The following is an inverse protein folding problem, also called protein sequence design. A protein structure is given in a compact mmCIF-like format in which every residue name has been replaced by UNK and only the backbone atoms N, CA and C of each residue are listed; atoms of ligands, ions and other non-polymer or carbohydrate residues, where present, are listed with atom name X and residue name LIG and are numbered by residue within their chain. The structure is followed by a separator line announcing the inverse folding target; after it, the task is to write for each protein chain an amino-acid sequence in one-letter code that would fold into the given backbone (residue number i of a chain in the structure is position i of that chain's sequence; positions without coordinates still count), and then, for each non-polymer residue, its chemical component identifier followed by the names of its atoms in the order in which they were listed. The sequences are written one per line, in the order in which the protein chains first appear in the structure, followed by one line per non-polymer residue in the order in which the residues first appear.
data_IF_572946539454
#
_entry.id   IF_572946539454
#
_cell.length_a   1.000
_cell.length_b   1.000
_cell.length_c   1.000
_cell.angle_alpha   90.00
_cell.angle_beta   90.00
_cell.angle_gamma   90.00
#
_symmetry.space_group_name_H-M   'P 1'
#
loop_
_entity.id
_entity.type
_entity.pdbx_description
1 polymer ?
#
# COMPACT_ATOMS: atom_id res chain seq x y z
N UNK A 1 10.15 -1.53 -12.07
CA UNK A 1 11.65 -0.60 -12.55
C UNK A 1 11.67 0.41 -11.45
N UNK A 2 10.57 0.13 -10.25
CA UNK A 2 10.26 1.27 -9.04
C UNK A 2 10.60 1.02 -7.81
N UNK A 3 10.63 -0.18 -7.49
CA UNK A 3 10.85 -0.98 -5.98
C UNK A 3 12.16 -0.83 -6.33
N UNK A 4 13.66 -0.50 -7.16
CA UNK A 4 14.79 -0.56 -6.80
C UNK A 4 15.40 0.79 -6.39
N UNK A 5 14.56 1.83 -6.64
CA UNK A 5 15.14 3.34 -6.21
C UNK A 5 15.48 3.35 -4.83
N UNK A 6 14.62 2.71 -3.82
CA UNK A 6 14.29 3.26 -2.17
C UNK A 6 15.41 2.25 -1.68
N UNK A 7 16.44 1.12 -2.32
CA UNK A 7 17.04 0.74 -2.02
C UNK A 7 18.62 0.53 -2.61
N UNK A 8 19.06 1.42 -3.41
CA UNK A 8 19.58 0.98 -4.64
C UNK A 8 20.73 2.47 -4.65
N UNK A 9 20.21 3.44 -4.00
CA UNK A 9 20.64 4.91 -3.91
C UNK A 9 21.72 4.70 -2.63
N UNK A 10 22.49 3.87 -2.26
CA UNK A 10 24.11 4.49 -1.78
C UNK A 10 25.02 3.18 -1.81
N UNK A 11 25.39 2.58 -2.74
CA UNK A 11 26.84 2.12 -2.85
C UNK A 11 27.83 2.86 -3.31
N UNK A 12 27.43 3.91 -3.67
CA UNK A 12 28.64 4.36 -4.26
C UNK A 12 29.63 5.32 -3.43
N UNK A 13 30.19 5.16 -1.93
CA UNK A 13 31.04 5.62 -2.05
C UNK A 13 32.69 4.67 -0.99
N UNK A 14 33.36 4.38 -1.86
CA UNK A 14 34.72 3.72 -1.44
C UNK A 14 35.26 4.37 -2.74
N UNK A 15 36.19 5.50 -2.48
CA UNK A 15 36.66 6.30 -3.16
C UNK A 15 38.17 5.55 -3.24
N UNK A 16 38.72 4.88 -4.21
CA UNK A 16 40.23 4.71 -4.71
C UNK A 16 40.90 6.14 -4.49
N UNK A 17 41.32 6.06 -3.57
CA UNK A 17 42.68 6.69 -3.30
C UNK A 17 43.49 6.39 -4.15
N UNK A 18 44.31 7.01 -5.35
CA UNK A 18 45.50 6.37 -5.97
C UNK A 18 46.59 7.22 -5.17
N UNK A 19 47.89 6.49 -4.74
CA UNK A 19 48.94 6.84 -4.79
C UNK A 19 50.24 6.22 -5.55
N UNK A 20 50.64 6.63 -6.19
CA UNK A 20 51.73 5.96 -7.26
C UNK A 20 53.30 6.00 -6.07
N UNK A 21 54.06 5.51 -5.96
CA UNK A 21 55.22 5.35 -5.48
C UNK A 21 55.91 4.49 -5.16
N UNK A 22 56.69 3.77 -6.49
CA UNK A 22 57.69 2.47 -6.32
C UNK A 22 58.81 2.55 -5.38
N UNK A 23 59.36 1.18 -5.18
CA UNK A 23 60.46 0.78 -6.19
C UNK A 23 60.85 -0.57 -4.95
N UNK A 24 61.18 -1.59 -6.60
CA UNK A 24 62.58 -2.00 -6.13
C UNK A 24 62.72 -3.49 -4.92
N UNK A 25 62.90 -4.76 -5.90
CA UNK A 25 63.43 -6.29 -5.26
C UNK A 25 63.03 -6.38 -4.26
N UNK A 26 62.71 -8.58 -3.80
CA UNK A 26 63.32 -9.23 -4.34
C UNK A 26 62.15 -10.68 -3.84
N UNK A 27 62.53 -11.42 -5.20
CA UNK A 27 61.68 -12.74 -5.16
C UNK A 27 62.03 -13.57 -3.68
N UNK A 28 60.93 -14.42 -3.29
CA UNK A 28 60.56 -15.67 -3.64
C UNK A 28 59.74 -16.67 -2.96
N UNK A 29 58.78 -17.04 -3.26
CA UNK A 29 58.11 -18.75 -2.68
C UNK A 29 56.88 -18.22 -1.91
N UNK A 30 55.84 -18.19 -2.41
CA UNK A 30 54.35 -18.49 -1.63
C UNK A 30 53.32 -19.13 -3.07
N UNK A 31 53.14 -19.03 -4.11
CA UNK A 31 52.00 -19.84 -4.82
C UNK A 31 51.71 -21.02 -4.38
N UNK A 32 50.34 -20.83 -3.73
CA UNK A 32 49.17 -21.67 -2.84
C UNK A 32 48.19 -21.36 -1.99
N UNK A 33 47.87 -20.10 -2.10
CA UNK A 33 46.72 -20.20 -1.34
C UNK A 33 45.72 -18.56 -2.24
N UNK A 34 46.26 -17.93 -3.34
CA UNK A 34 45.67 -16.58 -3.16
C UNK A 34 44.33 -17.36 -5.14
N UNK A 35 44.19 -18.65 -5.54
CA UNK A 35 43.53 -18.75 -6.44
C UNK A 35 41.70 -18.45 -6.09
N UNK A 36 41.80 -19.02 -4.43
CA UNK A 36 40.06 -18.93 -4.16
C UNK A 36 39.66 -18.07 -3.92
N UNK A 37 40.25 -17.10 -3.05
CA UNK A 37 40.18 -15.80 -2.93
C UNK A 37 39.81 -14.64 -4.09
N UNK A 38 40.73 -15.49 -5.02
CA UNK A 38 40.43 -14.33 -6.51
C UNK A 38 38.78 -14.96 -6.84
N UNK A 39 38.97 -15.67 -6.86
CA UNK A 39 37.66 -16.72 -7.73
C UNK A 39 36.13 -16.16 -6.90
N UNK A 40 36.53 -16.08 -5.46
CA UNK A 40 35.62 -15.88 -4.94
C UNK A 40 35.17 -14.78 -4.80
N UNK A 41 36.01 -13.67 -4.92
CA UNK A 41 35.79 -12.01 -5.44
C UNK A 41 35.04 -11.72 -6.77
N UNK A 42 36.00 -12.59 -7.73
CA UNK A 42 35.37 -12.26 -9.17
C UNK A 42 33.84 -12.56 -9.04
N UNK A 43 33.62 -14.10 -8.78
CA UNK A 43 31.70 -14.38 -8.90
C UNK A 43 30.96 -13.49 -8.06
N UNK A 44 31.44 -13.30 -7.01
CA UNK A 44 30.87 -11.59 -6.33
C UNK A 44 30.54 -10.75 -6.73
N UNK A 45 31.40 -10.06 -7.40
CA UNK A 45 31.49 -8.66 -8.84
C UNK A 45 30.61 -9.37 -9.82
N UNK A 46 30.78 -10.04 -10.47
CA UNK A 46 29.80 -10.70 -11.09
C UNK A 46 28.42 -10.69 -10.89
N UNK A 47 27.61 -11.27 -9.57
CA UNK A 47 26.79 -11.42 -9.24
C UNK A 47 25.68 -10.10 -8.73
N UNK A 48 26.95 -9.11 -8.46
CA UNK A 48 26.91 -7.54 -8.03
C UNK A 48 25.95 -7.13 -9.41
N UNK A 49 26.92 -6.94 -10.28
CA UNK A 49 26.77 -6.50 -11.93
C UNK A 49 25.23 -6.98 -12.60
N UNK A 50 25.16 -8.13 -12.34
CA UNK A 50 23.58 -8.82 -12.51
C UNK A 50 22.73 -8.56 -11.82
N UNK A 51 22.76 -8.42 -10.34
CA UNK A 51 21.68 -7.87 -9.83
C UNK A 51 21.39 -6.10 -9.91
N UNK A 52 22.59 -5.44 -10.22
CA UNK A 52 22.10 -3.95 -10.40
C UNK A 52 21.48 -4.19 -11.96
N UNK A 53 21.51 -4.99 -12.82
CA UNK A 53 21.04 -5.22 -14.08
C UNK A 53 20.13 -5.37 -13.87
N UNK A 54 19.81 -5.72 -13.22
CA UNK A 54 18.03 -6.38 -13.00
C UNK A 54 17.73 -7.93 -12.55
N UNK A 55 18.54 -9.01 -13.27
CA UNK A 55 19.13 -10.30 -13.68
C UNK A 55 19.33 -10.98 -12.05
N UNK A 56 18.23 -10.39 -10.48
CA UNK A 56 18.65 -11.37 -9.54
C UNK A 56 18.84 -12.46 -9.32
N UNK A 57 18.31 -13.26 -10.30
CA UNK A 57 18.02 -14.91 -10.47
C UNK A 57 19.48 -15.03 -10.57
N UNK A 58 19.93 -14.41 -11.99
CA UNK A 58 21.23 -14.81 -11.67
C UNK A 58 22.55 -14.50 -10.94
N UNK A 59 21.98 -13.48 -10.34
CA UNK A 59 22.88 -12.48 -9.41
C UNK A 59 23.03 -13.76 -8.25
N UNK A 60 21.89 -14.30 -7.91
CA UNK A 60 21.40 -14.98 -6.68
C UNK A 60 23.10 -16.64 -7.49
N UNK A 61 22.76 -16.84 -8.11
CA UNK A 61 23.67 -17.94 -8.99
C UNK A 61 24.79 -17.39 -8.48
N UNK A 62 25.28 -16.69 -8.81
CA UNK A 62 27.21 -16.13 -8.35
C UNK A 62 27.03 -15.95 -7.13
N UNK A 63 26.56 -15.24 -6.43
CA UNK A 63 26.96 -14.88 -5.08
C UNK A 63 27.26 -16.80 -4.02
N UNK A 64 26.35 -17.61 -4.89
CA UNK A 64 26.19 -19.03 -4.34
C UNK A 64 27.34 -19.82 -4.74
N UNK A 65 28.21 -19.10 -5.45
CA UNK A 65 29.26 -20.02 -6.37
C UNK A 65 30.40 -18.98 -5.32
N UNK A 66 30.12 -17.79 -5.12
CA UNK A 66 31.61 -17.33 -4.28
C UNK A 66 31.32 -17.71 -3.11
N UNK A 67 30.01 -18.09 -2.48
CA UNK A 67 30.08 -18.72 -1.06
C UNK A 67 30.74 -19.87 -1.39
N UNK A 68 30.52 -20.60 -1.95
CA UNK A 68 31.00 -22.40 -2.15
C UNK A 68 32.66 -22.48 -2.64
N UNK A 69 32.94 -21.24 -3.56
CA UNK A 69 34.56 -20.83 -3.92
C UNK A 69 35.24 -20.65 -2.61
N UNK A 70 34.65 -20.02 -1.57
CA UNK A 70 35.27 -19.68 -0.12
C UNK A 70 36.21 -18.23 0.25
N UNK A 71 36.24 -17.84 0.90
CA UNK A 71 37.04 -16.79 1.20
C UNK A 71 37.39 -16.23 2.39
N UNK A 72 38.82 -16.18 3.39
CA UNK A 72 38.99 -15.90 4.18
C UNK A 72 38.74 -14.11 4.75
N UNK A 73 38.73 -13.57 3.76
CA UNK A 73 38.52 -12.49 4.29
C UNK A 73 36.96 -11.98 4.55
N UNK A 74 36.56 -12.27 6.05
CA UNK A 74 35.32 -11.91 6.56
C UNK A 74 34.49 -11.04 5.77
N UNK A 75 34.87 -9.92 5.80
CA UNK A 75 34.48 -8.72 4.85
C UNK A 75 33.70 -8.78 3.64
N UNK A 76 34.59 -9.34 2.90
CA UNK A 76 33.73 -9.61 1.72
C UNK A 76 32.68 -11.11 1.39
N UNK A 77 32.56 -11.74 2.38
CA UNK A 77 31.55 -12.85 2.95
C UNK A 77 30.59 -12.28 3.55
N UNK A 78 30.67 -10.79 4.40
CA UNK A 78 29.54 -9.99 5.00
C UNK A 78 28.81 -9.47 4.06
N UNK A 79 29.69 -8.72 2.84
CA UNK A 79 29.25 -8.44 1.56
C UNK A 79 28.22 -9.05 0.82
N UNK A 80 28.55 -10.41 0.84
CA UNK A 80 28.45 -11.56 0.06
C UNK A 80 26.46 -11.82 0.55
N UNK A 81 26.77 -11.90 1.74
CA UNK A 81 25.30 -12.40 2.65
C UNK A 81 24.55 -11.16 2.48
N UNK A 82 24.86 -10.16 2.42
CA UNK A 82 24.19 -8.77 2.46
C UNK A 82 23.21 -8.47 1.29
N UNK A 83 24.33 -9.08 0.07
CA UNK A 83 23.91 -8.91 -1.62
C UNK A 83 22.57 -9.81 -1.42
N UNK A 84 22.93 -11.54 -0.76
CA UNK A 84 22.17 -12.41 -1.07
C UNK A 84 20.86 -12.12 -0.27
N UNK A 85 20.97 -11.32 0.85
CA UNK A 85 19.54 -11.19 1.48
C UNK A 85 18.95 -10.02 1.02
N UNK A 86 19.29 -8.87 -0.04
CA UNK A 86 19.01 -8.24 -0.65
C UNK A 86 18.26 -8.93 -1.78
N UNK A 87 19.04 -9.84 -2.60
CA UNK A 87 18.94 -10.05 -4.16
C UNK A 87 17.12 -11.42 -3.77
N UNK A 88 17.36 -11.97 -2.64
CA UNK A 88 16.59 -12.65 -2.06
C UNK A 88 15.03 -12.02 -1.64
N UNK A 89 15.18 -11.28 -1.29
CA UNK A 89 14.47 -10.00 -0.61
C UNK A 89 13.26 -9.79 -2.36
N UNK A 90 14.54 -9.05 -2.90
CA UNK A 90 13.92 -8.62 -4.64
C UNK A 90 13.25 -10.08 -4.88
N UNK A 91 13.51 -11.20 -5.22
CA UNK A 91 12.57 -12.10 -5.75
C UNK A 91 11.72 -12.64 -4.70
N UNK A 92 11.17 -11.95 -4.07
CA UNK A 92 10.05 -12.61 -3.11
C UNK A 92 10.34 -13.93 -2.04
N UNK A 93 11.79 -14.14 -2.05
CA UNK A 93 12.21 -15.57 -1.02
C UNK A 93 12.51 -14.39 0.50
N UNK A 94 11.44 -14.30 1.07
CA UNK A 94 11.59 -13.64 2.43
C UNK A 94 12.24 -14.51 3.55
N UNK A 95 12.48 -16.10 3.50
CA UNK A 95 12.64 -16.90 4.08
C UNK A 95 14.27 -16.78 4.35
N UNK A 96 14.59 -16.85 2.59
CA UNK A 96 16.07 -16.66 2.74
C UNK A 96 17.01 -15.81 2.66
N UNK A 97 15.76 -14.30 2.41
CA UNK A 97 16.48 -13.28 2.38
C UNK A 97 16.57 -12.96 4.16
N UNK A 98 15.82 -13.23 5.06
CA UNK A 98 16.18 -13.00 6.34
C UNK A 98 17.38 -14.07 6.77
N UNK A 99 17.49 -15.14 6.77
CA UNK A 99 18.60 -16.07 6.95
C UNK A 99 20.04 -15.29 6.49
N UNK A 100 19.88 -15.17 5.50
CA UNK A 100 20.98 -14.29 4.65
C UNK A 100 21.26 -13.37 5.58
N UNK A 101 20.54 -11.97 5.78
CA UNK A 101 20.50 -10.87 6.71
C UNK A 101 21.14 -11.18 8.04
N UNK A 102 20.59 -12.51 8.65
CA UNK A 102 20.91 -12.91 10.13
C UNK A 102 22.33 -13.39 9.79
N UNK A 103 23.13 -14.19 8.96
CA UNK A 103 23.99 -14.47 8.36
C UNK A 103 25.16 -13.42 8.50
N UNK A 104 24.69 -12.36 7.56
CA UNK A 104 25.48 -10.97 7.83
C UNK A 104 25.71 -10.36 8.89
N UNK A 105 24.60 -10.03 9.82
CA UNK A 105 24.32 -9.61 11.30
C UNK A 105 25.21 -10.28 12.26
N UNK A 106 25.19 -11.83 12.47
CA UNK A 106 26.07 -12.57 12.68
C UNK A 106 28.02 -12.30 12.53
N UNK A 107 27.66 -12.35 11.34
CA UNK A 107 29.51 -11.67 10.76
C UNK A 107 30.26 -10.89 11.55
N UNK A 108 29.15 -9.59 11.09
CA UNK A 108 29.08 -8.22 11.27
C UNK A 108 29.41 -7.87 12.62
N UNK A 109 28.89 -8.71 13.67
CA UNK A 109 28.97 -8.42 14.88
C UNK A 109 30.24 -9.32 15.65
N UNK A 110 30.56 -10.43 14.95
CA UNK A 110 31.87 -11.20 15.48
C UNK A 110 32.92 -10.51 14.94
N UNK A 111 33.15 -9.31 13.78
CA UNK A 111 34.21 -8.48 13.48
C UNK A 111 34.07 -7.43 14.64
N UNK A 112 32.95 -6.68 15.30
CA UNK A 112 32.81 -5.82 15.83
C UNK A 112 32.39 -4.29 15.03
N UNK A 113 32.29 -5.06 13.94
CA UNK A 113 31.83 -3.86 12.67
C UNK A 113 30.66 -3.28 13.21
N UNK A 114 30.47 -1.74 13.54
CA UNK A 114 29.41 -1.60 14.03
C UNK A 114 28.89 -0.90 13.13
N UNK A 115 29.32 -0.61 12.12
CA UNK A 115 28.41 -0.10 10.80
C UNK A 115 27.76 -1.17 10.16
N UNK A 116 28.44 -2.51 9.65
CA UNK A 116 27.97 -3.48 9.05
C UNK A 116 27.09 -3.77 9.54
N UNK A 117 26.91 -3.84 10.98
CA UNK A 117 25.56 -4.55 12.02
C UNK A 117 24.52 -3.22 12.03
N UNK A 118 24.59 -2.11 12.20
CA UNK A 118 23.35 -1.43 12.02
C UNK A 118 22.93 -1.32 10.47
N UNK A 119 23.46 -1.72 9.32
CA UNK A 119 23.04 -1.70 8.17
C UNK A 119 22.50 -3.43 8.13
N UNK A 120 23.03 -4.61 8.38
CA UNK A 120 22.29 -5.67 8.71
C UNK A 120 21.59 -5.31 9.65
N UNK A 121 21.26 -4.89 10.63
CA UNK A 121 20.46 -4.98 11.73
C UNK A 121 18.99 -4.31 10.74
N UNK A 122 18.99 -3.08 9.85
CA UNK A 122 18.11 -2.51 9.56
C UNK A 122 17.23 -3.33 8.28
N UNK A 123 18.40 -3.91 7.14
CA UNK A 123 17.85 -4.91 6.24
C UNK A 123 17.02 -6.31 6.91
N UNK A 124 17.60 -7.15 8.14
CA UNK A 124 16.94 -8.01 8.80
C UNK A 124 15.41 -7.12 9.00
N UNK A 125 15.45 -5.96 10.02
CA UNK A 125 14.50 -4.99 10.21
C UNK A 125 13.30 -5.08 8.86
N UNK A 126 13.55 -4.56 8.03
CA UNK A 126 12.70 -4.70 6.93
C UNK A 126 12.38 -5.91 6.51
N UNK A 127 12.98 -6.92 6.05
CA UNK A 127 12.57 -8.34 5.55
C UNK A 127 11.68 -8.85 7.07
N UNK A 128 11.79 -8.45 8.03
CA UNK A 128 10.50 -9.05 9.04
C UNK A 128 9.61 -8.52 8.97
N UNK A 129 9.40 -7.10 8.46
CA UNK A 129 8.41 -6.13 8.33
C UNK A 129 7.36 -6.85 7.59
N UNK A 130 8.15 -7.18 6.25
CA UNK A 130 7.16 -7.95 5.18
C UNK A 130 6.59 -9.18 5.45
N UNK A 131 7.97 -9.65 6.42
CA UNK A 131 7.01 -11.22 6.92
C UNK A 131 5.64 -11.26 7.83
N UNK A 132 5.33 -9.64 8.40
CA UNK A 132 4.64 -9.12 9.07
C UNK A 132 4.56 -9.42 10.96
N UNK A 133 6.38 -9.74 10.84
CA UNK A 133 6.98 -9.93 12.23
C UNK A 133 7.69 -8.69 12.77
N UNK A 134 6.25 -7.47 12.64
CA UNK A 134 6.27 -6.49 13.34
C UNK A 134 7.43 -5.84 14.66
N UNK A 135 7.45 -7.10 15.63
CA UNK A 135 7.87 -6.65 16.66
C UNK A 135 9.19 -6.94 17.14
N UNK A 136 9.68 -7.80 16.31
CA UNK A 136 11.09 -8.62 15.83
C UNK A 136 11.77 -6.88 14.77
N UNK A 137 11.07 -7.01 13.76
CA UNK A 137 11.13 -5.79 12.86
C UNK A 137 11.68 -4.78 13.44
N UNK A 138 10.84 -4.39 14.50
CA UNK A 138 11.28 -2.82 15.67
C UNK A 138 12.49 -2.80 16.53
N UNK A 139 12.40 -4.49 17.11
CA UNK A 139 13.87 -4.52 17.43
C UNK A 139 14.92 -4.23 16.56
N UNK A 140 15.25 -4.67 15.86
CA UNK A 140 16.33 -4.59 14.69
C UNK A 140 16.54 -3.27 14.02
N UNK A 141 15.51 -2.47 14.11
CA UNK A 141 15.28 -1.48 13.66
C UNK A 141 15.91 -0.27 14.76
N UNK A 142 15.66 -0.65 15.48
CA UNK A 142 15.85 0.00 16.89
C UNK A 142 17.35 0.18 17.07
N UNK A 143 18.39 -1.38 17.18
CA UNK A 143 19.45 -1.80 16.83
C UNK A 143 19.90 -0.79 15.70
N UNK A 144 19.68 -0.52 15.02
CA UNK A 144 20.49 0.17 13.63
C UNK A 144 20.26 1.64 14.06
N UNK A 145 18.69 2.21 14.62
CA UNK A 145 19.31 3.27 15.21
C UNK A 145 20.15 4.17 16.32
N UNK A 146 20.24 2.87 17.35
CA UNK A 146 21.32 3.06 18.36
C UNK A 146 22.74 3.08 17.97
N UNK A 147 22.89 2.24 17.05
CA UNK A 147 24.16 2.35 16.64
C UNK A 147 24.53 3.08 15.87
N UNK A 148 23.68 3.97 14.78
CA UNK A 148 23.77 5.19 14.09
C UNK A 148 23.82 6.20 14.78
N UNK A 149 23.25 6.70 16.04
CA UNK A 149 23.51 7.46 16.77
C UNK A 149 24.62 7.40 17.51
N UNK A 150 25.06 6.18 18.14
CA UNK A 150 26.36 5.94 18.41
C UNK A 150 27.57 6.24 17.76
N UNK A 151 27.60 6.30 16.55
CA UNK A 151 28.62 6.51 15.64
C UNK A 151 28.50 8.18 15.33
N UNK A 152 27.19 8.75 15.18
CA UNK A 152 27.22 9.80 14.92
C UNK A 152 26.79 10.02 13.45
N UNK A 153 26.48 8.84 12.71
CA UNK A 153 26.21 8.62 11.37
C UNK A 153 24.49 9.00 10.85
N UNK A 154 24.62 10.50 11.15
CA UNK A 154 23.25 10.96 11.27
C UNK A 154 22.88 10.59 9.75
N UNK A 155 23.09 10.50 8.73
CA UNK A 155 22.31 9.67 7.75
C UNK A 155 21.56 8.45 7.91
N UNK A 156 22.50 7.65 8.11
CA UNK A 156 22.31 6.52 8.86
C UNK A 156 20.89 6.29 9.68
N UNK A 157 21.06 7.28 10.91
CA UNK A 157 20.29 7.54 11.84
C UNK A 157 18.70 8.11 11.17
N UNK A 158 18.83 8.79 9.78
CA UNK A 158 17.93 9.47 9.22
C UNK A 158 16.87 8.19 8.05
N UNK A 159 18.05 6.73 8.17
CA UNK A 159 17.43 5.92 7.78
C UNK A 159 16.88 4.71 8.32
N UNK A 160 17.51 4.75 9.31
CA UNK A 160 16.82 3.73 10.78
C UNK A 160 15.38 4.48 11.00
N UNK A 161 15.15 5.52 11.65
CA UNK A 161 13.69 6.49 12.20
C UNK A 161 12.63 6.38 10.99
N UNK A 162 13.21 6.32 9.45
CA UNK A 162 12.23 6.00 8.20
C UNK A 162 11.66 4.44 8.74
N UNK A 163 12.77 3.50 8.50
CA UNK A 163 12.77 1.99 8.99
C UNK A 163 11.46 1.87 10.20
N UNK A 164 11.33 2.57 10.88
CA UNK A 164 10.87 2.29 12.30
C UNK A 164 9.31 2.82 11.97
N UNK A 165 9.39 3.67 11.38
CA UNK A 165 8.01 4.34 10.65
C UNK A 165 6.97 3.62 10.00
N UNK A 166 8.21 3.14 8.94
CA UNK A 166 7.93 1.95 8.22
C UNK A 166 6.76 0.56 8.53
N UNK A 167 7.85 0.39 9.91
CA UNK A 167 7.35 -0.89 10.59
C UNK A 167 6.20 -0.35 11.31
N UNK A 168 6.07 0.31 11.99
CA UNK A 168 4.73 0.87 12.76
C UNK A 168 3.71 1.31 11.93
N UNK A 169 3.91 1.71 11.00
CA UNK A 169 2.80 1.88 9.95
C UNK A 169 2.20 0.46 9.27
N UNK A 170 3.00 -0.06 8.90
CA UNK A 170 2.69 -1.07 8.46
C UNK A 170 1.60 -2.44 9.49
N UNK A 171 2.56 -2.42 10.84
CA UNK A 171 1.75 -2.85 11.76
C UNK A 171 0.45 -2.55 12.33
N UNK A 172 0.42 -1.26 12.24
CA UNK A 172 -0.96 -0.47 12.43
C UNK A 172 -1.97 -1.15 11.42
N UNK A 173 -1.93 -0.59 9.89
CA UNK A 173 -2.58 -0.95 8.86
C UNK A 173 -2.62 -2.40 8.65
N UNK A 174 -1.98 -3.67 9.40
CA UNK A 174 -2.02 -4.42 9.54
C UNK A 174 -3.16 -5.11 10.36
N UNK A 175 -3.44 -4.48 11.64
CA UNK A 175 -3.97 -4.41 12.82
C UNK A 175 -5.53 -4.27 12.34
N UNK A 176 -5.71 -3.28 11.50
CA UNK A 176 -6.73 -2.42 11.21
C UNK A 176 -7.62 -3.63 10.08
N UNK A 177 -6.89 -3.80 9.41
CA UNK A 177 -7.28 -4.90 8.25
C UNK A 177 -7.72 -6.57 9.07
N UNK A 178 -7.57 -6.78 10.41
CA UNK A 178 -7.56 -8.08 11.28
C UNK A 178 -8.97 -7.83 11.75
N UNK A 179 -8.88 -6.81 12.23
CA UNK A 179 -10.75 -5.62 12.84
C UNK A 179 -11.33 -4.98 12.34
N UNK A 180 -11.73 -5.29 11.11
CA UNK A 180 -12.35 -4.44 10.54
C UNK A 180 -14.03 -4.11 11.23
N UNK A 181 -14.00 -2.91 11.76
CA UNK A 181 -15.32 -2.58 12.38
C UNK A 181 -15.19 -1.22 13.61
N UNK A 182 -13.75 -1.73 14.28
CA UNK A 182 -13.01 -0.46 15.08
C UNK A 182 -11.82 -0.33 15.35
N UNK A 183 -11.08 1.05 14.86
CA UNK A 183 -10.06 1.37 15.43
C UNK A 183 -9.88 1.40 16.88
N UNK A 184 -9.17 -0.11 17.15
CA UNK A 184 -8.05 -0.39 18.11
C UNK A 184 -7.72 0.43 18.65
N UNK A 185 -7.61 0.48 20.34
CA UNK A 185 -6.47 1.59 20.98
C UNK A 185 -5.18 1.01 20.31
N UNK A 186 -4.73 -0.15 19.80
CA UNK A 186 -3.11 -0.75 19.42
C UNK A 186 -3.49 -0.57 17.55
N UNK A 187 -4.12 -0.43 17.00
CA UNK A 187 -3.51 0.24 15.74
C UNK A 187 -3.54 1.68 15.62
N UNK A 188 -4.16 2.73 16.76
CA UNK A 188 -4.19 4.06 16.79
C UNK A 188 -2.65 3.88 17.76
N UNK A 189 -2.26 3.62 18.96
CA UNK A 189 -0.67 3.08 18.88
C UNK A 189 0.12 3.14 18.13
N UNK A 190 0.09 2.02 17.40
CA UNK A 190 1.30 1.94 16.25
C UNK A 190 1.10 2.75 15.58
N UNK A 191 -0.04 3.75 14.99
CA UNK A 191 -0.32 4.36 13.83
C UNK A 191 0.42 5.73 14.50
N UNK A 192 0.71 6.13 15.59
CA UNK A 192 1.10 7.05 16.64
C UNK A 192 2.54 6.55 16.64
N UNK A 193 2.83 6.04 16.96
CA UNK A 193 4.78 5.94 16.89
C UNK A 193 5.46 6.04 15.70
N UNK A 194 3.86 5.16 14.29
CA UNK A 194 4.72 5.73 13.07
C UNK A 194 4.73 7.13 12.73
N UNK A 195 3.51 8.18 13.14
CA UNK A 195 3.81 9.45 13.15
C UNK A 195 5.00 10.08 13.60
N UNK A 196 5.44 9.69 14.91
CA UNK A 196 6.48 10.05 15.73
C UNK A 196 7.75 10.01 14.83
N UNK A 197 7.50 8.86 14.76
CA UNK A 197 9.29 8.55 13.71
C UNK A 197 9.39 8.79 12.40
N UNK A 198 8.19 9.21 12.04
CA UNK A 198 8.10 10.06 10.83
C UNK A 198 8.63 11.67 10.80
N UNK A 199 7.82 11.89 11.97
CA UNK A 199 8.26 13.47 12.03
C UNK A 199 9.62 13.70 12.73
N UNK A 200 10.78 12.84 13.29
CA UNK A 200 11.79 12.86 13.81
C UNK A 200 12.74 12.71 12.35
N UNK A 201 12.40 11.82 11.79
CA UNK A 201 13.17 11.56 10.60
C UNK A 201 12.80 12.81 9.59
N UNK A 202 11.87 13.46 9.68
CA UNK A 202 11.59 14.62 8.67
C UNK A 202 12.28 15.98 9.26
N UNK A 203 12.07 15.57 10.72
CA UNK A 203 13.27 16.84 11.66
C UNK A 203 14.31 16.69 11.07
N UNK A 204 15.00 15.68 11.08
CA UNK A 204 16.70 15.31 10.63
C UNK A 204 16.70 15.52 9.25
N UNK A 205 15.94 15.38 8.58
CA UNK A 205 16.30 15.76 6.47
C UNK A 205 16.22 16.98 6.50
N UNK A 206 15.27 17.68 7.16
CA UNK A 206 15.23 19.25 7.14
C UNK A 206 16.65 19.85 7.31
N UNK A 207 17.29 19.38 8.86
CA UNK A 207 18.79 19.60 9.53
C UNK A 207 19.92 19.40 8.21
N UNK A 208 19.60 18.48 7.94
CA UNK A 208 20.36 17.62 6.47
C UNK A 208 20.44 18.58 5.19
N UNK A 209 19.15 18.93 4.93
CA UNK A 209 18.83 19.46 3.56
C UNK A 209 18.34 18.56 2.71
N UNK A 210 18.06 17.06 2.87
CA UNK A 210 17.83 16.17 1.83
C UNK A 210 16.17 16.20 1.48
N UNK A 211 16.06 16.79 0.54
CA UNK A 211 14.66 17.36 0.19
C UNK A 211 14.45 16.40 -0.49
N UNK A 212 15.02 15.10 -0.80
CA UNK A 212 14.00 14.00 -1.71
C UNK A 212 13.72 12.86 -0.36
N UNK A 213 14.68 12.69 0.65
CA UNK A 213 14.30 12.42 1.86
C UNK A 213 12.92 13.00 2.76
N UNK A 214 13.17 14.07 2.32
CA UNK A 214 11.52 14.74 3.52
C UNK A 214 10.30 14.99 2.59
N UNK A 215 10.87 14.65 1.32
CA UNK A 215 9.46 13.89 0.65
C UNK A 215 9.13 12.99 0.74
N UNK A 216 9.79 11.85 0.47
CA UNK A 216 9.16 10.53 1.45
C UNK A 216 8.83 10.74 2.87
N UNK A 217 9.58 11.33 3.70
CA UNK A 217 8.70 11.35 5.12
C UNK A 217 7.46 12.28 4.81
N UNK A 218 6.96 13.42 4.31
CA UNK A 218 6.01 13.91 4.16
C UNK A 218 5.15 13.12 3.50
N UNK A 219 5.28 12.12 2.63
CA UNK A 219 4.37 11.07 1.85
C UNK A 219 3.55 10.47 2.83
N UNK A 220 4.35 9.51 3.37
CA UNK A 220 4.14 8.47 4.84
C UNK A 220 3.31 9.32 6.17
N UNK A 221 3.74 10.37 6.23
CA UNK A 221 3.30 10.82 7.20
C UNK A 221 1.63 11.37 7.06
N UNK A 222 1.88 11.94 5.52
CA UNK A 222 0.43 12.03 5.35
C UNK A 222 -0.76 10.90 5.13
N UNK A 223 -0.05 9.97 4.76
CA UNK A 223 -0.41 8.55 4.33
C UNK A 223 -1.24 8.27 5.87
N UNK A 224 -0.23 8.24 7.06
CA UNK A 224 -0.11 7.67 8.82
C UNK A 224 -1.40 8.54 8.80
N UNK A 225 -1.01 9.93 8.50
CA UNK A 225 -2.57 10.98 9.69
C UNK A 225 -3.86 10.79 8.90
N UNK A 226 -3.80 10.08 7.75
CA UNK A 226 -5.10 9.63 6.90
C UNK A 226 -5.58 8.38 7.37
N UNK A 227 -5.18 7.74 7.73
CA UNK A 227 -5.27 6.50 8.66
C UNK A 227 -6.07 6.63 10.06
N UNK A 228 -4.65 7.38 10.29
CA UNK A 228 -5.49 8.46 12.00
C UNK A 228 -6.75 9.10 12.12
N UNK A 229 -7.29 9.25 10.56
CA UNK A 229 -8.26 9.96 10.69
C UNK A 229 -8.32 11.56 10.38
N UNK A 230 -6.99 12.16 10.66
CA UNK A 230 -6.42 13.33 11.04
C UNK A 230 -6.24 13.87 8.95
N UNK A 231 -7.40 13.97 8.72
CA UNK A 231 -7.58 14.03 7.60
C UNK A 231 -6.91 15.41 6.87
N UNK A 232 -7.03 16.72 7.65
CA UNK A 232 -6.58 17.90 7.77
C UNK A 232 -4.75 18.38 7.41
N UNK A 233 -4.22 17.17 8.58
CA UNK A 233 -2.90 17.24 8.76
C UNK A 233 -2.48 16.39 7.51
N UNK A 234 -3.08 15.07 6.92
CA UNK A 234 -2.93 14.46 5.86
C UNK A 234 -2.67 15.50 4.85
N UNK A 235 -3.32 16.33 4.47
CA UNK A 235 -3.58 17.48 3.41
C UNK A 235 -2.21 18.19 3.51
N UNK A 236 -1.92 18.97 4.75
CA UNK A 236 -0.64 19.72 4.45
C UNK A 236 0.49 18.68 4.45
N UNK A 237 0.46 17.28 4.64
CA UNK A 237 1.39 16.79 4.61
C UNK A 237 2.08 16.43 3.09
N UNK A 238 0.88 16.11 2.74
CA UNK A 238 0.49 15.56 1.05
C UNK A 238 0.76 17.01 0.26
N UNK A 239 0.68 17.86 0.41
CA UNK A 239 0.79 19.27 -0.37
C UNK A 239 2.31 19.49 -0.23
N UNK A 240 2.95 19.34 1.18
CA UNK A 240 4.43 19.26 0.78
C UNK A 240 4.77 18.26 0.00
N UNK A 241 4.57 17.08 0.12
CA UNK A 241 4.90 15.96 -1.01
C UNK A 241 4.55 16.27 -2.60
N UNK A 242 3.62 17.22 -2.78
CA UNK A 242 3.41 17.97 -4.58
C UNK A 242 4.57 18.67 -4.29
N UNK A 243 4.17 19.48 -3.57
CA UNK A 243 5.34 20.96 -3.87
C UNK A 243 6.81 19.59 -4.15
N UNK A 244 7.58 19.36 -3.61
CA UNK A 244 8.77 18.30 -3.43
C UNK A 244 8.68 17.90 -4.54
N UNK A 245 7.76 17.09 -5.01
CA UNK A 245 7.42 16.13 -6.62
C UNK A 245 7.98 17.24 -7.34
N UNK A 246 7.28 18.46 -7.57
CA UNK A 246 7.60 19.40 -8.49
C UNK A 246 8.57 19.69 -8.96
N UNK A 247 9.38 20.12 -7.55
CA UNK A 247 10.91 20.65 -7.32
C UNK A 247 11.95 19.84 -8.03
N UNK A 248 11.60 18.26 -7.80
CA UNK A 248 12.55 17.42 -8.63
C UNK A 248 12.05 16.69 -9.90
N UNK A 249 10.77 17.81 -10.58
CA UNK A 249 9.96 16.75 -11.58
C UNK A 249 9.50 15.76 -12.14
N UNK A 250 9.79 14.96 -10.18
CA UNK A 250 8.94 13.88 -10.58
C UNK A 250 7.36 13.29 -10.49
N UNK A 251 7.20 13.03 -12.05
CA UNK A 251 5.78 12.93 -12.28
C UNK A 251 4.82 11.64 -11.66
N UNK A 252 5.67 10.80 -11.16
CA UNK A 252 5.44 9.73 -10.78
C UNK A 252 4.76 9.99 -9.28
N UNK A 253 5.69 10.75 -8.56
CA UNK A 253 5.71 11.24 -7.14
C UNK A 253 4.15 12.02 -7.49
N UNK A 254 4.29 13.32 -8.24
CA UNK A 254 2.82 14.62 -8.40
C UNK A 254 1.77 13.49 -8.31
N UNK A 255 2.10 12.67 -9.25
CA UNK A 255 0.66 12.03 -9.06
C UNK A 255 0.14 11.15 -8.19
N UNK A 256 1.19 10.68 -7.48
CA UNK A 256 0.49 10.13 -5.94
C UNK A 256 0.43 10.97 -4.97
N UNK A 257 0.70 12.21 -4.87
CA UNK A 257 0.58 13.15 -3.98
C UNK A 257 -0.90 13.97 -4.12
N UNK A 258 -1.32 14.11 -5.42
CA UNK A 258 -2.87 14.42 -5.88
C UNK A 258 -3.55 13.27 -5.77
N UNK A 259 -2.92 11.91 -5.92
CA UNK A 259 -4.17 10.96 -5.70
C UNK A 259 -4.80 10.76 -3.92
N UNK A 260 -3.59 10.77 -3.28
CA UNK A 260 -4.11 11.07 -1.68
C UNK A 260 -4.48 12.55 -0.93
N UNK A 261 -4.20 13.21 -1.83
CA UNK A 261 -4.94 14.69 -1.66
C UNK A 261 -6.22 14.22 -1.94
N UNK A 262 -6.50 13.99 -3.44
CA UNK A 262 -8.19 13.21 -3.63
C UNK A 262 -8.72 13.17 -2.44
N UNK A 263 -8.38 11.55 -2.05
CA UNK A 263 -8.25 10.97 -1.08
C UNK A 263 -9.03 11.69 -0.16
N UNK A 264 -7.91 12.73 0.50
CA UNK A 264 -8.64 13.46 1.85
C UNK A 264 -9.27 14.04 2.05
N UNK A 265 -9.30 14.60 0.85
CA UNK A 265 -10.20 15.65 0.58
C UNK A 265 -11.67 15.17 0.62
N UNK A 266 -12.01 14.21 -0.19
CA UNK A 266 -13.14 13.06 0.14
C UNK A 266 -13.60 13.26 1.39
N UNK A 267 -12.83 12.71 2.36
CA UNK A 267 -13.26 12.04 3.76
C UNK A 267 -13.61 13.64 4.64
N UNK A 268 -13.01 15.04 3.92
CA UNK A 268 -13.35 16.25 4.46
C UNK A 268 -14.43 16.98 3.85
N UNK A 269 -15.13 15.85 2.76
CA UNK A 269 -16.54 16.52 1.65
C UNK A 269 -16.15 17.66 1.14
N UNK A 270 -15.21 17.51 0.76
CA UNK A 270 -14.76 18.38 -0.08
C UNK A 270 -14.27 18.50 -1.70
N UNK A 271 -15.73 17.95 -2.03
CA UNK A 271 -16.18 17.42 -3.36
C UNK A 271 -15.19 17.79 -4.22
N UNK A 272 -15.47 18.95 -4.73
CA UNK A 272 -14.80 19.81 -5.89
C UNK A 272 -13.18 19.98 -5.81
N UNK A 273 -12.64 19.85 -4.60
CA UNK A 273 -11.39 20.16 -4.43
C UNK A 273 -10.58 18.73 -4.72
N UNK A 274 -11.21 17.84 -4.09
CA UNK A 274 -11.04 16.07 -4.58
C UNK A 274 -11.25 15.73 -6.05
N UNK A 275 -11.86 16.68 -6.99
CA UNK A 275 -11.80 16.11 -8.52
C UNK A 275 -11.01 17.05 -9.36
N UNK A 276 -10.54 18.31 -8.38
CA UNK A 276 -9.50 18.75 -9.22
C UNK A 276 -8.75 18.05 -8.73
N UNK A 277 -7.79 17.34 -7.87
CA UNK A 277 -6.59 16.23 -7.91
C UNK A 277 -6.79 15.39 -8.90
N UNK A 278 -7.87 14.73 -8.52
CA UNK A 278 -8.37 13.61 -9.54
C UNK A 278 -8.29 13.77 -11.06
N UNK A 279 -8.54 14.87 -11.26
CA UNK A 279 -8.16 15.23 -12.80
C UNK A 279 -6.82 15.21 -12.92
N UNK A 280 -5.91 16.13 -11.82
CA UNK A 280 -4.70 15.97 -12.16
C UNK A 280 -3.72 14.47 -12.08
N UNK A 281 -4.42 13.74 -11.70
CA UNK A 281 -3.82 12.06 -11.08
C UNK A 281 -4.04 11.79 -12.45
N UNK A 282 -5.11 11.86 -12.88
CA UNK A 282 -5.67 11.09 -14.11
C UNK A 282 -5.04 11.73 -15.70
N UNK A 283 -4.70 12.81 -15.56
CA UNK A 283 -3.25 13.71 -16.63
C UNK A 283 -2.11 13.01 -16.49
N UNK A 284 -1.95 13.02 -15.27
CA UNK A 284 -0.44 12.59 -14.85
C UNK A 284 -0.66 10.78 -15.59
N UNK A 285 -1.67 10.06 -15.38
CA UNK A 285 -1.53 8.82 -15.28
C UNK A 285 -1.68 8.34 -16.44
N UNK A 286 -2.36 9.44 -17.76
CA UNK A 286 -2.11 8.90 -19.11
C UNK A 286 -0.63 9.66 -19.66
N UNK A 287 -0.20 10.59 -19.22
CA UNK A 287 1.22 11.11 -19.46
C UNK A 287 2.02 10.15 -19.56
N UNK A 288 1.92 9.38 -18.62
CA UNK A 288 3.15 8.29 -17.84
C UNK A 288 2.86 6.91 -18.45
N UNK A 289 1.67 6.55 -19.20
CA UNK A 289 0.89 5.77 -19.82
C UNK A 289 0.54 4.27 -18.80
N UNK A 290 0.18 4.83 -17.62
CA UNK A 290 0.27 3.88 -16.36
C UNK A 290 -1.53 3.66 -16.67
N UNK A 291 -1.75 2.24 -17.50
CA UNK A 291 -3.18 2.15 -17.76
C UNK A 291 -3.90 1.73 -16.23
N UNK A 292 -3.88 1.00 -15.79
CA UNK A 292 -4.34 0.54 -14.07
C UNK A 292 -4.72 1.72 -13.60
N UNK A 293 -3.44 2.86 -13.67
CA UNK A 293 -3.82 3.76 -12.38
C UNK A 293 -5.06 4.97 -13.15
N UNK A 294 -4.84 5.04 -14.33
CA UNK A 294 -5.69 5.84 -15.42
C UNK A 294 -7.01 5.43 -15.31
N UNK A 295 -7.69 3.76 -14.84
CA UNK A 295 -8.82 3.20 -14.59
C UNK A 295 -9.11 3.62 -13.27
N UNK A 296 -8.50 3.49 -11.90
CA UNK A 296 -8.89 3.97 -10.90
C UNK A 296 -9.04 5.18 -10.95
N UNK A 297 -8.09 6.21 -11.39
CA UNK A 297 -8.51 8.01 -11.22
C UNK A 297 -10.12 8.39 -11.98
N UNK A 298 -10.60 7.53 -13.03
CA UNK A 298 -11.31 7.26 -13.72
C UNK A 298 -12.73 7.29 -12.87
N UNK A 299 -12.67 5.84 -11.92
CA UNK A 299 -13.47 5.34 -10.73
C UNK A 299 -13.31 6.64 -9.57
N UNK A 300 -12.26 6.99 -9.31
CA UNK A 300 -12.94 8.07 -8.34
C UNK A 300 -13.24 9.45 -8.69
N UNK A 301 -12.92 9.33 -9.95
CA UNK A 301 -13.31 10.79 -10.30
C UNK A 301 -15.44 10.89 -10.84
N UNK A 302 -15.67 9.35 -11.49
CA UNK A 302 -17.27 9.26 -11.26
C UNK A 302 -17.91 9.15 -10.01
N UNK A 303 -16.87 8.68 -8.99
CA UNK A 303 -17.80 8.46 -6.99
C UNK A 303 -17.77 9.79 -6.80
N UNK A 304 -16.95 10.86 -6.90
CA UNK A 304 -16.77 12.16 -6.77
C UNK A 304 -17.80 13.19 -7.55
N UNK A 305 -18.09 12.70 -8.82
CA UNK A 305 -19.10 13.41 -9.26
C UNK A 305 -20.47 12.97 -8.82
N UNK A 306 -21.04 11.67 -8.64
CA UNK A 306 -21.87 11.06 -7.59
C UNK A 306 -21.89 12.04 -6.68
N UNK A 307 -21.08 12.19 -5.58
CA UNK A 307 -21.30 13.08 -4.64
C UNK A 307 -21.77 14.39 -4.72
N UNK A 308 -21.03 14.70 -6.08
CA UNK A 308 -21.73 16.61 -6.54
C UNK A 308 -22.79 16.45 -7.08
N UNK A 309 -23.35 15.14 -7.79
CA UNK A 309 -24.75 15.08 -7.72
C UNK A 309 -24.80 15.50 -9.20
N UNK A 310 -23.77 15.43 -9.90
CA UNK A 310 -23.68 15.50 -11.51
C UNK A 310 -22.94 14.12 -11.96
N UNK A 311 -24.51 13.26 -12.27
CA UNK A 311 -24.84 12.45 -12.22
C UNK A 311 -24.08 12.01 -14.30
N UNK A 312 -24.74 13.02 -15.00
CA UNK A 312 -24.18 12.91 -16.40
C UNK A 312 -22.76 12.85 -16.08
N UNK A 313 -21.76 13.81 -16.10
CA UNK A 313 -20.41 13.77 -15.65
C UNK A 313 -19.92 12.39 -14.99
N UNK A 314 -20.44 11.99 -14.25
CA UNK A 314 -19.94 10.54 -13.49
C UNK A 314 -20.36 9.45 -14.05
N UNK A 315 -21.52 8.82 -15.00
CA UNK A 315 -21.73 8.57 -16.16
C UNK A 315 -20.46 8.14 -17.39
N UNK A 316 -20.02 9.65 -17.77
CA UNK A 316 -18.53 9.23 -18.40
C UNK A 316 -17.53 8.86 -17.88
N UNK A 317 -17.07 9.01 -16.30
CA UNK A 317 -16.04 8.40 -15.81
C UNK A 317 -15.91 7.75 -15.66
N UNK A 318 -16.90 6.63 -15.45
CA UNK A 318 -17.17 5.33 -14.98
C UNK A 318 -17.83 4.74 -15.96
N UNK A 319 -17.72 4.90 -17.06
CA UNK A 319 -17.53 4.28 -18.90
C UNK A 319 -16.55 4.65 -19.00
N UNK A 320 -15.47 5.21 -18.59
CA UNK A 320 -14.48 4.93 -19.44
C UNK A 320 -13.58 4.33 -18.43
N UNK A 321 -13.59 3.84 -16.79
CA UNK A 321 -13.19 2.96 -16.19
C UNK A 321 -13.53 1.33 -16.22
N UNK A 322 -14.97 1.61 -16.55
CA UNK A 322 -15.40 0.16 -17.34
C UNK A 322 -14.63 -0.54 -18.72
N UNK A 323 -14.52 0.64 -19.65
CA UNK A 323 -13.41 0.07 -20.94
C UNK A 323 -12.49 0.12 -20.68
N UNK A 324 -11.51 0.46 -19.51
CA UNK A 324 -10.13 0.15 -19.20
C UNK A 324 -10.17 -1.05 -18.47
N UNK A 325 -10.82 -1.30 -17.90
CA UNK A 325 -11.13 -2.35 -16.65
C UNK A 325 -11.02 -3.71 -17.64
N UNK A 326 -12.88 -3.46 -18.79
CA UNK A 326 -12.78 -4.75 -19.76
C UNK A 326 -11.20 -5.08 -20.77
N UNK A 327 -10.53 -4.03 -21.23
CA UNK A 327 -9.00 -3.76 -21.67
C UNK A 327 -8.25 -4.71 -21.07
N UNK A 328 -8.53 -4.74 -19.77
CA UNK A 328 -7.13 -5.28 -18.52
C UNK A 328 -7.91 -6.95 -18.47
N UNK A 329 -9.09 -7.01 -18.83
CA UNK A 329 -9.38 -8.27 -17.80
C UNK A 329 -9.64 -8.03 -16.25
N UNK A 330 -10.05 -7.23 -15.85
CA UNK A 330 -9.94 -6.45 -14.42
C UNK A 330 -11.59 -6.87 -14.24
N UNK A 331 -11.96 -8.25 -13.83
CA UNK A 331 -13.24 -8.27 -13.67
C UNK A 331 -14.05 -7.65 -12.43
N UNK A 332 -13.11 -7.61 -11.43
CA UNK A 332 -13.15 -6.93 -10.20
C UNK A 332 -14.21 -5.82 -10.54
N UNK A 333 -13.03 -4.92 -11.68
CA UNK A 333 -13.15 -3.36 -12.16
C UNK A 333 -14.57 -3.40 -12.65
N UNK A 334 -14.90 -4.56 -13.40
CA UNK A 334 -15.91 -4.47 -14.66
C UNK A 334 -17.17 -4.43 -13.43
N UNK A 335 -17.44 -5.33 -12.31
CA UNK A 335 -18.23 -5.44 -11.37
C UNK A 335 -18.45 -4.16 -11.06
N UNK A 336 -17.90 -3.45 -10.48
CA UNK A 336 -17.46 -2.00 -9.67
C UNK A 336 -18.53 -1.06 -10.69
N UNK A 337 -18.09 -1.12 -11.83
CA UNK A 337 -18.71 0.31 -12.97
C UNK A 337 -19.72 -0.34 -12.92
N UNK A 338 -20.38 -1.52 -13.55
CA UNK A 338 -21.47 -2.03 -13.36
C UNK A 338 -22.66 -1.60 -12.41
N UNK A 339 -21.92 -2.06 -11.55
CA UNK A 339 -22.88 -1.45 -9.92
C UNK A 339 -22.98 0.43 -10.01
N UNK A 340 -22.21 0.95 -10.23
CA UNK A 340 -21.42 2.29 -10.16
C UNK A 340 -22.20 3.14 -11.26
N UNK A 341 -22.55 2.59 -12.20
CA UNK A 341 -23.42 3.24 -13.68
C UNK A 341 -24.73 2.74 -13.45
N UNK A 342 -24.89 1.71 -12.74
CA UNK A 342 -26.38 1.33 -12.44
C UNK A 342 -27.10 2.29 -11.22
N UNK A 343 -26.68 2.36 -10.40
CA UNK A 343 -26.70 3.53 -9.47
C UNK A 343 -27.31 4.81 -10.24
N UNK A 344 -26.44 5.37 -11.41
CA UNK A 344 -25.82 6.56 -11.90
C UNK A 344 -26.94 6.72 -12.78
N UNK A 345 -27.39 5.65 -13.45
CA UNK A 345 -28.42 5.47 -14.60
C UNK A 345 -29.56 5.95 -14.14
N UNK A 346 -29.74 5.03 -12.81
CA UNK A 346 -31.13 5.28 -11.71
C UNK A 346 -31.49 6.53 -11.34
N UNK A 347 -30.33 7.57 -10.73
CA UNK A 347 -30.42 8.62 -10.19
C UNK A 347 -31.05 9.13 -11.42
N UNK A 348 -30.41 9.59 -12.51
CA UNK A 348 -30.98 10.10 -14.14
C UNK A 348 -31.99 9.67 -14.47
N UNK A 349 -32.94 9.14 -13.75
CA UNK A 349 -33.80 8.07 -14.33
C UNK A 349 -34.35 6.93 -15.85
N UNK A 350 -32.74 6.93 -16.12
CA UNK A 350 -32.33 5.92 -17.11
C UNK A 350 -32.76 4.71 -16.95
N UNK A 351 -33.81 4.22 -16.24
CA UNK A 351 -34.10 2.65 -15.60
C UNK A 351 -34.12 1.58 -16.60
N UNK A 352 -34.21 1.52 -17.84
CA UNK A 352 -33.66 0.67 -18.40
C UNK A 352 -32.03 0.21 -18.67
N UNK A 353 -31.81 1.69 -18.57
CA UNK A 353 -29.92 1.21 -18.77
C UNK A 353 -29.38 0.53 -17.34
N UNK A 354 -30.11 1.30 -16.28
CA UNK A 354 -29.49 0.63 -14.87
C UNK A 354 -30.16 -0.59 -14.91
N UNK A 355 -31.46 -0.95 -14.91
CA UNK A 355 -31.79 -2.26 -15.57
C UNK A 355 -29.79 -3.71 -15.89
N UNK A 356 -29.93 -2.62 -17.16
CA UNK A 356 -29.33 -3.67 -17.96
C UNK A 356 -27.49 -3.79 -17.34
N UNK A 357 -27.15 -2.65 -16.27
CA UNK A 357 -25.83 -2.68 -16.04
C UNK A 357 -25.72 -3.20 -14.37
N UNK A 358 -27.37 -3.41 -13.87
CA UNK A 358 -27.18 -3.95 -12.68
C UNK A 358 -27.53 -5.55 -12.82
N UNK A 359 -27.84 -6.36 -14.04
CA UNK A 359 -28.16 -7.89 -14.47
C UNK A 359 -26.87 -7.83 -14.92
N UNK A 360 -25.64 -6.92 -15.43
CA UNK A 360 -24.25 -7.41 -16.04
C UNK A 360 -23.21 -7.77 -14.50
N UNK A 361 -24.02 -6.67 -13.59
CA UNK A 361 -23.56 -6.74 -12.17
C UNK A 361 -23.80 -7.80 -11.47
N UNK A 362 -25.04 -8.48 -11.85
CA UNK A 362 -25.08 -9.94 -11.22
C UNK A 362 -24.51 -11.35 -11.58
N UNK A 363 -24.31 -10.62 -13.12
CA UNK A 363 -23.85 -11.89 -13.69
C UNK A 363 -22.14 -11.95 -13.23
N UNK A 364 -21.28 -11.04 -13.35
CA UNK A 364 -19.86 -10.93 -12.74
C UNK A 364 -19.62 -11.43 -11.43
N UNK A 365 -20.94 -11.05 -10.44
CA UNK A 365 -20.83 -11.19 -9.09
C UNK A 365 -21.16 -13.12 -8.98
N UNK A 366 -21.84 -13.49 -9.90
CA UNK A 366 -21.93 -15.00 -9.68
C UNK A 366 -20.73 -15.58 -10.03
N UNK A 367 -19.73 -15.31 -11.30
CA UNK A 367 -18.72 -15.14 -12.21
C UNK A 367 -17.15 -15.31 -11.15
N UNK A 368 -17.51 -14.26 -10.24
CA UNK A 368 -16.49 -13.87 -8.97
C UNK A 368 -16.63 -14.47 -7.67
N UNK A 369 -17.75 -15.30 -7.54
CA UNK A 369 -18.63 -16.17 -6.46
C UNK A 369 -18.58 -14.83 -5.08
N UNK A 370 -19.18 -13.91 -5.22
CA UNK A 370 -19.64 -12.39 -4.57
C UNK A 370 -21.34 -12.95 -4.09
N UNK A 371 -20.93 -13.12 -2.98
CA UNK A 371 -22.72 -13.40 -2.36
C UNK A 371 -23.13 -12.04 -1.97
N UNK A 372 -22.67 -11.12 -1.92
CA UNK A 372 -22.80 -9.97 -0.87
C UNK A 372 -23.19 -9.05 -2.31
N UNK A 373 -22.42 -9.07 -3.85
CA UNK A 373 -22.41 -8.78 -4.88
C UNK A 373 -23.67 -9.14 -5.74
N UNK A 374 -23.91 -10.29 -5.20
CA UNK A 374 -25.03 -10.88 -5.66
C UNK A 374 -26.55 -10.13 -5.23
N UNK A 375 -26.53 -10.45 -3.83
CA UNK A 375 -27.71 -10.06 -3.16
C UNK A 375 -28.38 -8.60 -3.51
N UNK A 376 -27.03 -7.73 -3.38
CA UNK A 376 -26.88 -6.21 -4.12
C UNK A 376 -27.90 -5.94 -5.05
N UNK A 377 -27.12 -6.52 -5.87
CA UNK A 377 -27.40 -6.76 -7.73
C UNK A 377 -29.15 -7.47 -7.83
N UNK A 378 -29.38 -8.42 -7.29
CA UNK A 378 -31.30 -9.03 -7.23
C UNK A 378 -32.00 -8.17 -6.68
N UNK A 379 -31.28 -7.32 -5.53
CA UNK A 379 -32.78 -6.21 -4.64
C UNK A 379 -32.80 -4.84 -5.81
N UNK A 380 -31.56 -4.48 -6.28
CA UNK A 380 -31.09 -3.22 -7.49
C UNK A 380 -32.39 -3.55 -8.95
N UNK A 381 -32.08 -4.94 -9.62
CA UNK A 381 -32.70 -5.35 -10.43
C UNK A 381 -34.31 -5.78 -9.97
N UNK A 382 -35.02 -5.76 -8.77
CA UNK A 382 -36.39 -5.79 -8.36
C UNK A 382 -36.73 -4.89 -8.40
N UNK A 383 -36.48 -3.53 -7.42
CA UNK A 383 -36.41 -2.31 -8.00
C UNK A 383 -36.63 -1.89 -8.89
N UNK A 384 -35.58 -1.71 -10.00
CA UNK A 384 -35.78 -1.27 -10.86
C UNK A 384 -36.92 -1.65 -11.85
N UNK A 385 -37.30 -3.34 -11.56
CA UNK A 385 -38.25 -3.61 -12.30
C UNK A 385 -39.77 -3.32 -12.38
N UNK A 386 -40.00 -3.14 -10.79
CA UNK A 386 -41.21 -2.40 -10.15
C UNK A 386 -41.15 -0.40 -11.13
N UNK A 387 -40.33 -0.32 -11.21
CA UNK A 387 -40.37 1.17 -11.26
C UNK A 387 -40.59 1.06 -13.20
N UNK A 388 -40.16 0.21 -13.72
CA UNK A 388 -40.34 -0.30 -14.98
C UNK A 388 -41.98 -0.79 -15.41
N UNK A 389 -42.04 -0.96 -14.35
CA UNK A 389 -43.32 -1.79 -14.47
C UNK A 389 -43.60 -3.53 -15.06
N UNK A 390 -42.28 -3.71 -15.07
CA UNK A 390 -42.02 -5.80 -15.99
C UNK A 390 -42.16 -6.47 -14.57
N UNK A 391 -42.48 -7.73 -14.98
CA UNK A 391 -42.94 -9.25 -14.02
C UNK A 391 -41.69 -9.17 -12.97
N UNK A 392 -41.91 -9.56 -11.67
CA UNK A 392 -40.73 -10.10 -10.58
C UNK A 392 -40.16 -10.83 -11.71
N UNK A 393 -38.63 -11.77 -11.75
CA UNK A 393 -38.83 -12.85 -12.23
C UNK A 393 -38.22 -13.89 -11.03
N UNK A 394 -39.38 -14.89 -10.90
CA UNK A 394 -39.53 -16.21 -9.98
C UNK A 394 -37.83 -16.39 -9.94
N UNK A 395 -37.75 -16.70 -8.63
CA UNK A 395 -36.57 -17.34 -7.93
C UNK A 395 -36.02 -18.82 -8.39
N UNK A 396 -34.78 -18.23 -8.79
CA UNK A 396 -33.95 -20.04 -9.84
C UNK A 396 -34.41 -20.93 -8.54
N UNK A 397 -34.67 -22.10 -9.38
CA UNK A 397 -34.82 -23.33 -8.43
C UNK A 397 -33.48 -23.64 -7.28
N UNK A 398 -32.57 -23.53 -7.68
CA UNK A 398 -31.58 -23.02 -5.97
C UNK A 398 -31.92 -22.65 -4.91
N UNK A 399 -32.43 -21.83 -5.10
CA UNK A 399 -33.06 -20.62 -4.18
C UNK A 399 -34.15 -21.56 -3.06
N UNK A 400 -35.05 -21.98 -4.12
CA UNK A 400 -35.96 -22.95 -3.16
C UNK A 400 -35.29 -24.46 -2.23
N UNK A 401 -34.53 -24.42 -2.42
CA UNK A 401 -33.55 -25.39 -1.99
C UNK A 401 -33.24 -24.55 -1.12
N UNK A 402 -32.16 -23.34 -1.21
CA UNK A 402 -31.84 -22.55 0.03
C UNK A 402 -32.78 -22.10 0.85
N UNK A 403 -33.73 -21.71 1.04
CA UNK A 403 -35.18 -20.88 1.73
C UNK A 403 -35.42 -22.51 2.25
N UNK A 404 -35.37 -23.79 1.85
CA UNK A 404 -36.13 -25.09 2.49
C UNK A 404 -35.04 -25.23 3.58
N UNK A 405 -34.01 -25.08 3.43
CA UNK A 405 -32.83 -25.45 4.12
C UNK A 405 -32.90 -24.57 5.63
N UNK A 406 -33.13 -23.15 5.06
CA UNK A 406 -33.64 -22.21 6.19
C UNK A 406 -34.82 -22.24 7.30
N UNK A 407 -35.68 -22.73 6.95
CA UNK A 407 -37.07 -22.89 7.32
C UNK A 407 -37.14 -24.27 8.77
N UNK A 408 -36.05 -25.11 8.59
CA UNK A 408 -35.72 -26.18 8.94
C UNK A 408 -35.45 -25.94 10.29
N UNK A 409 -34.47 -24.94 10.59
CA UNK A 409 -33.61 -24.43 11.64
C UNK A 409 -34.71 -23.55 12.86
N UNK A 410 -35.22 -22.95 12.08
CA UNK A 410 -36.62 -21.76 13.08
C UNK A 410 -37.97 -22.95 13.73
N UNK A 411 -37.73 -23.96 14.04
CA UNK A 411 -38.71 -24.59 14.62
C UNK A 411 -38.00 -25.15 15.78
N UNK A 412 -37.47 -24.58 16.97
CA UNK A 412 -37.36 -25.15 18.26
C UNK A 412 -36.93 -23.88 19.08
N UNK A 413 -37.99 -23.35 19.84
CA UNK A 413 -38.18 -22.74 21.35
C UNK A 413 -38.56 -21.23 21.61
N UNK A 414 -39.86 -21.82 21.73
CA UNK A 414 -40.88 -20.26 22.39
C UNK A 414 -40.79 -20.88 23.58
N UNK A 415 -40.32 -20.14 24.46
CA UNK A 415 -41.05 -20.43 26.10
C UNK A 415 -40.41 -18.57 26.51
N UNK A 416 -41.33 -17.98 27.51
CA UNK A 416 -41.57 -16.98 28.13
C UNK A 416 -40.68 -16.46 29.25
N UNK A 417 -40.14 -15.07 29.69
CA UNK A 417 -40.87 -14.08 30.45
C UNK A 417 -40.34 -12.82 29.91
N UNK A 418 -41.05 -12.08 31.01
CA UNK A 418 -41.11 -10.76 30.92
C UNK A 418 -40.45 -10.13 32.33
N UNK A 419 -40.47 -8.73 32.46
CA UNK A 419 -40.58 -7.74 33.53
C UNK A 419 -40.07 -6.03 32.71
N UNK A 420 -40.88 -5.25 32.98
CA UNK A 420 -41.22 -4.27 33.56
C UNK A 420 -39.86 -2.96 33.32
N UNK A 421 -39.87 -2.00 33.09
CA UNK A 421 -39.97 -0.71 33.77
C UNK A 421 -38.40 0.29 33.53
N UNK A 422 -38.40 1.36 32.90
CA UNK A 422 -38.44 2.80 33.76
C UNK A 422 -38.02 4.31 32.54
N UNK A 423 -38.92 5.24 33.24
CA UNK A 423 -39.00 6.44 32.49
C UNK A 423 -37.88 6.96 32.57
N UNK A 424 -37.56 8.46 31.99
CA UNK A 424 -36.27 9.55 31.93
C UNK A 424 -36.38 10.71 30.90
N UNK A 425 -37.41 11.37 30.98
CA UNK A 425 -37.20 12.97 30.60
C UNK A 425 -36.55 13.57 29.84
N UNK A 426 -37.13 14.31 28.50
CA UNK A 426 -36.69 15.33 27.62
C UNK A 426 -36.14 16.66 28.14
N UNK A 427 -35.52 17.04 27.55
CA UNK A 427 -35.79 18.26 26.43
C UNK A 427 -34.48 19.32 26.26
N UNK A 428 -34.48 20.22 25.05
CA UNK A 428 -33.80 20.41 23.93
C UNK A 428 -33.15 21.90 23.69
N UNK A 429 -32.39 22.18 22.28
CA UNK A 429 -32.38 23.32 21.79
C UNK A 429 -31.18 24.20 21.48
N UNK A 430 -30.99 25.02 20.63
CA UNK A 430 -31.33 24.71 19.30
C UNK A 430 -30.34 24.71 17.91
N UNK A 431 -30.76 24.88 16.92
CA UNK A 431 -30.56 25.69 15.28
C UNK A 431 -29.28 24.97 14.70
N UNK A 432 -29.73 23.75 13.63
CA UNK A 432 -29.66 23.61 12.00
C UNK A 432 -30.41 23.73 11.11
N UNK A 433 -30.77 24.34 10.07
CA UNK A 433 -31.58 24.69 9.19
C UNK A 433 -32.33 23.58 7.90
N UNK A 434 -33.26 23.00 8.16
CA UNK A 434 -33.75 22.61 7.14
C UNK A 434 -33.53 22.06 5.88
N UNK A 435 -32.64 21.61 5.64
CA UNK A 435 -32.55 20.76 4.29
C UNK A 435 -33.60 19.54 4.19
N UNK A 436 -34.46 19.43 3.57
CA UNK A 436 -35.48 18.47 3.46
C UNK A 436 -34.49 17.18 2.87
N UNK A 437 -34.13 15.96 3.29
CA UNK A 437 -32.61 15.02 3.27
C UNK A 437 -33.91 13.89 2.53
N UNK A 438 -34.08 13.64 1.54
CA UNK A 438 -34.71 12.09 1.06
C UNK A 438 -34.48 11.76 2.22
N UNK A 439 -35.02 10.39 2.93
CA UNK A 439 -34.55 9.15 3.14
C UNK A 439 -33.71 7.95 2.16
N UNK A 440 -34.15 8.44 1.17
CA UNK A 440 -33.63 7.40 0.09
C UNK A 440 -32.11 7.86 -0.22
N UNK A 441 -32.10 9.06 -0.31
CA UNK A 441 -31.13 9.57 -0.66
C UNK A 441 -30.05 9.50 0.47
N UNK A 442 -30.33 9.42 1.47
CA UNK A 442 -29.27 9.16 3.11
C UNK A 442 -29.43 7.87 3.02
N UNK A 443 -29.81 6.82 2.56
CA UNK A 443 -29.68 5.63 2.17
C UNK A 443 -28.44 5.09 0.94
N UNK A 444 -28.58 5.49 0.27
CA UNK A 444 -27.63 5.74 -0.83
C UNK A 444 -26.22 6.02 -0.42
N UNK A 445 -26.41 7.70 -0.23
CA UNK A 445 -25.10 7.87 0.53
C UNK A 445 -24.09 7.16 1.80
N UNK A 446 -25.15 6.28 2.80
CA UNK A 446 -24.72 5.39 3.84
C UNK A 446 -24.10 4.18 3.02
N UNK A 447 -24.82 3.86 2.26
CA UNK A 447 -24.39 2.43 1.46
C UNK A 447 -23.11 3.09 0.76
N UNK A 448 -22.85 4.21 -0.18
CA UNK A 448 -21.74 4.63 -0.77
C UNK A 448 -20.81 4.80 -0.02
N UNK A 449 -21.00 5.28 0.98
CA UNK A 449 -20.25 5.95 2.08
C UNK A 449 -19.21 4.59 2.99
N UNK A 450 -20.07 3.59 3.16
CA UNK A 450 -19.79 2.43 3.50
C UNK A 450 -18.94 1.48 2.24
N UNK A 451 -19.05 1.54 1.57
CA UNK A 451 -18.37 1.13 0.18
C UNK A 451 -17.37 2.09 -0.13
N UNK A 452 -17.11 3.46 -0.31
CA UNK A 452 -15.90 4.33 -0.83
C UNK A 452 -14.70 3.98 0.68
N UNK A 453 -15.24 3.54 1.99
CA UNK A 453 -14.54 3.28 3.08
C UNK A 453 -13.46 1.66 2.52
N UNK A 454 -14.45 1.35 1.92
CA UNK A 454 -14.20 -0.04 1.47
C UNK A 454 -13.03 -0.31 0.08
N UNK A 455 -13.27 0.47 -0.49
CA UNK A 455 -12.67 1.11 -1.90
C UNK A 455 -11.41 1.36 -1.50
N UNK A 456 -11.16 2.55 -0.46
CA UNK A 456 -9.90 3.67 -0.42
C UNK A 456 -8.86 2.51 0.44
N UNK A 457 -9.73 1.13 1.34
CA UNK A 457 -8.75 0.18 1.44
C UNK A 457 -8.10 -0.20 0.55
N UNK A 458 -8.75 -0.77 -0.32
CA UNK A 458 -8.22 -1.57 -1.66
C UNK A 458 -7.01 -0.51 -2.66
N UNK A 459 -7.44 0.63 -2.27
CA UNK A 459 -5.81 1.56 -3.04
C UNK A 459 -4.63 1.28 -2.65
N UNK A 460 -4.63 0.47 -1.53
CA UNK A 460 -3.45 0.33 -0.60
C UNK A 460 -3.04 -1.33 -0.92
N UNK A 461 -3.84 -1.98 -1.62
CA UNK A 461 -3.90 -3.71 -1.85
C UNK A 461 -2.78 -3.63 -2.89
N UNK A 462 -3.07 -2.99 -4.16
CA UNK A 462 -2.25 -2.66 -5.45
C UNK A 462 -0.90 -2.09 -5.10
N UNK A 463 -0.49 -1.62 -3.77
CA UNK A 463 1.39 -1.66 -3.53
C UNK A 463 1.69 -2.65 -3.38
N UNK A 464 1.25 -3.75 -3.48
CA UNK A 464 2.13 -5.31 -3.70
C UNK A 464 2.57 -4.83 -4.62
N UNK A 465 4.48 -4.82 -4.89
CA UNK A 465 5.17 -4.82 -6.05
C UNK A 465 4.77 -6.33 -6.56
N UNK A 466 4.68 -5.83 -8.47
CA UNK A 466 4.34 -6.62 -9.17
C UNK A 466 5.53 -7.90 -8.35
N UNK A 467 5.20 -9.02 -8.12
CA UNK A 467 5.82 -10.07 -8.22
C UNK A 467 6.52 -10.54 -9.77
N UNK A 468 7.50 -9.63 -10.37
CA UNK A 468 8.36 -9.86 -11.22
C UNK A 468 10.04 -9.17 -11.22
#
# INVERSE_FOLDING_TARGET
MSSLSASAENVSSLGLGGGGGGNSHDGNSQQGSDGGSSMCLELALEGERLCKAGDCRAGVAFFQAAIQAGTEDLRTLSAIYSQLGNAYFYLGDYNKAMQYHKHDLTLAKSMNDRLGEAKSSGNLGNTLKVMGRFDEAAICCERHLTLARQLGDRLSEGRALYNLGNVYHAKGKHLGQRNPGKFGDDVKEALTRAVEFYQENLKLMRDLGDRGAQGRACGNLGNTYYLLGDFQAAIEHHQERLRIAREFGDRAAERRANSNLGNSHIFLGQFEDAAEHYRRTLALAVELGEREVEAQSCYSLGNTYTLLHEFNTAIEFHNRHLAIAQELGDRIGEARACWSLGNAHSATGGHEKALQYAEQHLQLAKELHDPVGESTARVNISDLRKLLGLPEQEPSPTEEEARSSASDHSASGHQSDGSENSQGRMSPSPARESFVQDPETISILARNMKIMLEIVCSEDALGRSPAA
#
